data_IF_079593628623
#
_entry.id   IF_079593628623
#
_cell.length_a   1.000
_cell.length_b   1.000
_cell.length_c   1.000
_cell.angle_alpha   90.00
_cell.angle_beta   90.00
_cell.angle_gamma   90.00
#
_symmetry.space_group_name_H-M   'P 1'
#
loop_
_entity.id
_entity.type
_entity.pdbx_description
1 polymer ?
#
# COMPACT_ATOMS: atom_id res chain seq x y z
N UNK A 1 23.75 -7.91 -2.99
CA UNK A 1 23.00 -6.86 -2.55
C UNK A 1 22.12 -7.11 -1.00
N UNK A 2 22.06 -6.03 0.26
CA UNK A 2 21.82 -6.27 1.44
C UNK A 2 20.61 -6.23 1.05
N UNK A 3 19.22 -7.06 1.56
CA UNK A 3 17.93 -7.74 1.59
C UNK A 3 17.42 -7.95 2.80
N UNK A 4 16.22 -7.10 3.51
CA UNK A 4 15.68 -7.92 4.47
C UNK A 4 14.20 -8.39 3.73
N UNK A 5 13.20 -9.32 4.55
CA UNK A 5 12.13 -10.12 4.53
C UNK A 5 11.50 -9.34 5.23
N UNK A 6 10.36 -8.60 4.82
CA UNK A 6 9.15 -8.50 5.81
C UNK A 6 7.79 -9.18 5.60
N UNK A 7 7.29 -9.54 6.82
CA UNK A 7 6.29 -10.76 7.07
C UNK A 7 5.57 -10.15 7.94
N UNK A 8 4.30 -9.40 7.62
CA UNK A 8 3.47 -8.92 8.45
C UNK A 8 2.15 -10.02 8.74
N UNK A 9 2.21 -10.60 9.62
CA UNK A 9 1.72 -11.58 10.38
C UNK A 9 0.37 -11.33 10.82
N UNK A 10 -1.14 -11.74 11.17
CA UNK A 10 -2.03 -11.53 11.86
C UNK A 10 -3.32 -13.22 12.10
N UNK A 11 -3.12 -13.72 13.09
CA UNK A 11 -3.15 -15.00 13.54
C UNK A 11 -2.94 -16.29 12.45
N UNK A 12 -1.40 -16.74 12.25
CA UNK A 12 -0.81 -17.19 11.40
C UNK A 12 -0.73 -18.88 12.18
N UNK A 13 -0.69 -19.55 11.42
CA UNK A 13 -0.33 -21.00 11.68
C UNK A 13 0.96 -20.86 11.39
N UNK A 14 1.10 -22.52 11.44
CA UNK A 14 2.52 -23.28 11.26
C UNK A 14 3.47 -23.06 10.20
N UNK A 15 2.48 -22.56 9.06
CA UNK A 15 3.63 -22.27 7.49
C UNK A 15 3.96 -21.03 7.99
N UNK A 16 3.73 -20.50 8.80
CA UNK A 16 5.00 -18.88 8.90
C UNK A 16 6.10 -19.67 9.46
N UNK A 17 6.29 -20.24 10.44
CA UNK A 17 7.56 -21.17 11.28
C UNK A 17 8.49 -21.69 10.06
N UNK A 18 7.84 -22.83 8.87
CA UNK A 18 7.66 -23.04 7.93
C UNK A 18 9.04 -22.36 6.94
N UNK A 19 7.94 -21.04 6.58
CA UNK A 19 8.50 -20.20 5.65
C UNK A 19 9.67 -19.71 6.30
N UNK A 20 9.58 -19.09 7.39
CA UNK A 20 10.90 -18.23 8.15
C UNK A 20 12.29 -19.72 7.85
N UNK A 21 12.36 -21.11 8.55
CA UNK A 21 13.04 -21.64 8.45
C UNK A 21 13.52 -21.99 6.92
N UNK A 22 12.95 -21.82 5.83
CA UNK A 22 13.44 -22.22 4.53
C UNK A 22 13.86 -20.74 4.02
N UNK A 23 13.24 -19.28 4.48
CA UNK A 23 13.82 -17.82 4.45
C UNK A 23 15.53 -18.26 4.81
N UNK A 24 15.74 -18.60 5.99
CA UNK A 24 16.90 -18.57 6.97
C UNK A 24 17.95 -19.33 6.13
N UNK A 25 17.22 -20.90 5.88
CA UNK A 25 17.90 -21.74 4.59
C UNK A 25 18.68 -21.21 3.54
N UNK A 26 18.11 -20.61 3.31
CA UNK A 26 17.72 -19.93 1.91
C UNK A 26 18.84 -18.75 1.89
N UNK A 27 19.55 -18.39 2.76
CA UNK A 27 20.36 -16.94 3.09
C UNK A 27 20.14 -16.06 3.55
N UNK A 28 18.54 -15.93 4.14
CA UNK A 28 18.56 -14.56 4.20
C UNK A 28 18.70 -14.01 5.80
N UNK A 29 19.72 -13.29 5.86
CA UNK A 29 19.93 -12.74 7.46
C UNK A 29 19.37 -11.67 7.87
N UNK A 30 18.09 -11.17 7.66
CA UNK A 30 17.66 -9.86 8.00
C UNK A 30 15.88 -9.97 7.70
N UNK A 31 15.47 -10.60 8.39
CA UNK A 31 13.76 -11.10 7.98
C UNK A 31 12.99 -10.03 9.74
N UNK A 32 12.23 -9.62 9.30
CA UNK A 32 11.38 -9.33 10.02
C UNK A 32 9.63 -9.44 10.19
N UNK A 33 9.34 -9.80 11.49
CA UNK A 33 7.68 -10.68 11.10
C UNK A 33 7.60 -9.58 12.14
N UNK A 34 5.96 -8.81 11.68
CA UNK A 34 5.22 -8.15 12.35
C UNK A 34 3.93 -8.89 12.86
N UNK A 35 3.61 -9.34 14.21
CA UNK A 35 2.49 -9.46 15.05
C UNK A 35 1.50 -8.11 15.06
N UNK A 36 0.34 -8.20 14.09
CA UNK A 36 -0.35 -7.31 14.27
C UNK A 36 -1.27 -7.49 14.81
N UNK A 37 -1.17 -7.83 16.58
CA UNK A 37 -1.84 -7.93 17.29
C UNK A 37 -3.05 -9.32 17.07
N UNK A 38 -2.20 -10.21 17.27
CA UNK A 38 -3.02 -11.72 17.22
C UNK A 38 -3.45 -11.87 18.45
N UNK A 39 -3.77 -13.58 18.74
CA UNK A 39 -4.43 -13.64 19.32
C UNK A 39 -3.83 -14.61 20.34
N UNK A 40 -3.92 -14.97 21.54
CA UNK A 40 -3.38 -15.49 22.32
C UNK A 40 -2.92 -16.89 22.19
N UNK A 41 -4.21 -17.66 21.38
CA UNK A 41 -3.42 -18.95 20.82
C UNK A 41 -2.25 -19.26 19.99
N UNK A 42 -2.23 -18.19 19.78
CA UNK A 42 -0.85 -17.64 18.40
C UNK A 42 0.66 -17.55 19.28
N UNK A 43 0.56 -17.16 20.75
CA UNK A 43 1.48 -16.50 21.29
C UNK A 43 2.54 -17.93 21.35
N UNK A 44 2.64 -18.89 21.35
CA UNK A 44 3.14 -20.12 21.66
C UNK A 44 4.15 -19.67 20.37
N UNK A 45 3.75 -19.63 19.22
CA UNK A 45 3.98 -19.46 17.63
C UNK A 45 5.29 -18.58 17.87
N UNK A 46 4.70 -16.98 18.07
CA UNK A 46 5.54 -16.07 18.33
C UNK A 46 6.68 -15.92 19.32
N UNK A 47 6.88 -16.61 20.12
CA UNK A 47 8.04 -17.33 21.26
C UNK A 47 8.64 -17.62 20.50
N UNK A 48 8.40 -18.90 19.99
CA UNK A 48 9.44 -19.74 18.80
C UNK A 48 9.79 -19.09 17.44
N UNK A 49 9.28 -17.67 17.36
CA UNK A 49 9.82 -16.71 15.94
C UNK A 49 10.80 -15.81 16.91
N UNK A 50 10.31 -15.61 17.90
CA UNK A 50 11.60 -14.81 18.78
C UNK A 50 12.58 -15.38 19.31
N UNK A 51 13.05 -16.92 19.27
CA UNK A 51 14.07 -17.43 19.52
C UNK A 51 14.95 -17.73 18.28
N UNK A 52 14.19 -17.13 16.84
CA UNK A 52 15.03 -17.61 15.71
C UNK A 52 15.67 -16.12 15.83
N UNK A 53 17.40 -16.49 15.54
CA UNK A 53 18.15 -15.73 15.61
C UNK A 53 18.33 -14.83 14.45
N UNK A 54 18.07 -14.95 13.14
CA UNK A 54 18.38 -13.60 12.27
C UNK A 54 16.43 -13.39 12.05
N UNK A 55 15.74 -13.39 13.03
CA UNK A 55 14.45 -12.73 13.10
C UNK A 55 13.97 -12.15 14.04
N UNK A 56 14.02 -10.74 13.58
CA UNK A 56 13.38 -9.36 14.70
C UNK A 56 11.87 -9.52 14.79
N UNK A 57 11.42 -9.69 15.74
CA UNK A 57 10.05 -9.81 16.41
C UNK A 57 8.97 -8.59 16.86
N UNK A 58 8.41 -7.79 15.60
CA UNK A 58 8.10 -6.45 16.37
C UNK A 58 6.39 -6.93 16.54
N UNK A 59 5.63 -6.50 17.79
CA UNK A 59 4.15 -6.95 18.39
C UNK A 59 3.11 -5.68 18.52
N UNK A 60 2.41 -5.34 17.55
CA UNK A 60 1.16 -4.47 18.19
C UNK A 60 0.33 -5.05 19.09
N UNK A 61 0.06 -4.54 19.88
CA UNK A 61 -1.01 -4.47 21.37
C UNK A 61 -2.50 -5.04 20.90
N UNK A 62 -2.93 -4.21 19.43
CA UNK A 62 -3.87 -4.78 18.96
C UNK A 62 -3.72 -4.91 17.78
N UNK A 63 -4.40 -5.32 16.75
CA UNK A 63 -4.76 -5.78 15.67
C UNK A 63 -5.21 -4.23 14.54
N UNK A 64 -3.94 -3.76 13.93
CA UNK A 64 -4.12 -2.18 13.54
C UNK A 64 -4.25 -2.39 12.13
N UNK A 65 -4.04 -3.68 11.26
CA UNK A 65 -4.19 -3.88 9.72
C UNK A 65 -2.90 -3.97 9.10
N UNK A 66 -3.17 -4.53 8.03
CA UNK A 66 -2.12 -5.10 7.21
C UNK A 66 -1.00 -3.88 6.85
N UNK A 67 -1.50 -3.09 6.52
CA UNK A 67 -0.98 -1.91 6.26
C UNK A 67 0.07 -0.74 7.51
N UNK A 68 -0.81 -0.91 8.64
CA UNK A 68 0.10 -0.54 10.00
C UNK A 68 1.14 -2.09 10.14
N UNK A 69 1.02 -2.94 9.96
CA UNK A 69 2.00 -3.51 10.07
C UNK A 69 3.23 -3.88 9.33
N UNK A 70 2.75 -3.69 7.84
CA UNK A 70 4.25 -3.24 6.99
C UNK A 70 4.55 -1.72 6.98
N UNK A 71 4.30 -0.85 7.59
CA UNK A 71 4.72 0.81 7.90
C UNK A 71 5.82 0.28 9.33
N UNK A 72 4.96 -0.64 10.20
CA UNK A 72 5.96 -0.81 11.96
C UNK A 72 7.43 -1.34 11.10
N UNK A 73 7.03 -2.51 10.57
CA UNK A 73 8.04 -3.32 9.48
C UNK A 73 9.04 -2.68 9.06
N UNK A 74 8.36 -2.15 8.16
CA UNK A 74 9.52 -0.50 7.24
C UNK A 74 10.25 -0.11 8.45
N UNK A 75 9.89 0.40 9.40
CA UNK A 75 10.29 1.66 10.38
C UNK A 75 11.64 0.38 10.93
N UNK A 76 11.32 -0.57 11.75
CA UNK A 76 12.28 -1.83 12.14
C UNK A 76 13.28 -2.13 11.14
N UNK A 77 13.23 -2.17 9.71
CA UNK A 77 13.98 -2.57 8.60
C UNK A 77 14.77 -1.31 8.97
N UNK A 78 14.57 -0.36 8.66
CA UNK A 78 15.04 0.91 9.03
C UNK A 78 16.29 1.06 9.94
N UNK A 79 16.15 1.24 11.13
CA UNK A 79 16.55 1.12 12.50
C UNK A 79 17.77 0.13 12.41
N UNK A 80 17.09 -1.55 12.02
CA UNK A 80 18.19 -2.53 12.59
C UNK A 80 18.78 -3.06 11.23
N UNK A 81 18.34 -2.20 10.39
CA UNK A 81 19.14 -2.91 9.21
C UNK A 81 19.13 -2.14 8.20
N UNK A 82 20.18 -0.82 8.93
CA UNK A 82 20.80 0.32 7.71
C UNK A 82 21.10 0.16 6.25
N UNK A 83 22.09 -1.25 5.90
CA UNK A 83 22.86 -1.61 5.03
C UNK A 83 21.72 -2.15 4.14
N UNK A 84 20.67 -2.18 4.27
CA UNK A 84 19.47 -3.07 3.78
C UNK A 84 19.07 -1.80 2.32
N UNK A 85 19.11 -2.15 1.34
CA UNK A 85 18.89 -1.65 0.36
C UNK A 85 17.44 -1.64 -0.23
N UNK A 86 17.35 -2.89 0.10
CA UNK A 86 15.58 -3.12 -0.73
C UNK A 86 14.42 -4.31 0.66
N UNK A 87 13.57 -4.30 0.46
CA UNK A 87 12.93 -4.79 1.51
C UNK A 87 11.84 -5.51 -0.03
N UNK A 88 11.99 -7.06 0.55
CA UNK A 88 10.52 -7.56 -0.11
C UNK A 88 9.75 -8.09 1.00
N UNK A 89 8.29 -7.68 0.90
CA UNK A 89 7.37 -8.17 1.65
C UNK A 89 6.72 -9.25 0.99
N UNK A 90 6.01 -10.63 2.20
CA UNK A 90 5.65 -11.91 1.91
C UNK A 90 4.65 -12.15 2.87
N UNK A 91 3.74 -12.91 2.64
CA UNK A 91 2.17 -13.01 3.15
C UNK A 91 3.02 -14.01 4.36
N UNK A 92 2.13 -14.19 5.43
CA UNK A 92 2.40 -15.10 6.36
C UNK A 92 1.68 -16.26 6.13
N UNK A 93 0.92 -16.58 5.18
CA UNK A 93 -0.26 -17.72 4.80
C UNK A 93 0.65 -19.50 4.46
N UNK A 94 1.84 -18.67 3.76
CA UNK A 94 2.53 -19.76 2.57
C UNK A 94 2.28 -19.88 1.49
N UNK A 95 1.61 -18.11 0.79
CA UNK A 95 1.14 -18.63 -0.85
C UNK A 95 2.02 -17.93 -1.24
N UNK A 96 3.71 -17.91 -0.90
CA UNK A 96 4.84 -17.15 -1.42
C UNK A 96 5.66 -18.00 -1.06
N UNK A 97 6.21 -18.74 -2.09
CA UNK A 97 7.11 -19.67 -1.99
C UNK A 97 8.74 -19.04 -1.60
N UNK A 98 9.40 -19.46 -0.81
CA UNK A 98 10.80 -19.19 -0.35
C UNK A 98 11.62 -18.79 -1.82
N UNK A 99 11.34 -19.83 -2.75
CA UNK A 99 12.14 -19.94 -4.30
C UNK A 99 11.85 -18.96 -5.16
N UNK A 100 10.65 -18.29 -4.69
CA UNK A 100 9.74 -17.30 -5.67
C UNK A 100 10.57 -15.62 -4.75
N UNK A 101 10.77 -15.94 -3.40
CA UNK A 101 11.26 -14.50 -2.89
C UNK A 101 12.70 -14.64 -3.39
N UNK A 102 13.27 -15.45 -3.36
CA UNK A 102 14.87 -15.79 -3.47
C UNK A 102 14.54 -14.91 -5.07
N UNK A 103 13.99 -15.78 -6.20
CA UNK A 103 13.83 -15.12 -7.97
C UNK A 103 13.64 -13.60 -7.63
N UNK A 104 12.66 -13.19 -6.97
CA UNK A 104 11.87 -11.17 -6.66
C UNK A 104 13.07 -10.66 -6.21
N UNK A 105 14.19 -11.14 -5.03
CA UNK A 105 15.13 -10.36 -4.59
C UNK A 105 16.49 -10.33 -5.70
N UNK A 106 16.51 -11.53 -6.15
CA UNK A 106 17.86 -11.21 -7.46
C UNK A 106 17.36 -10.34 -8.50
N UNK A 107 16.16 -10.40 -9.26
CA UNK A 107 15.39 -9.64 -10.28
C UNK A 107 15.57 -8.15 -9.63
N UNK A 108 15.03 -7.84 -8.21
CA UNK A 108 15.05 -6.84 -7.59
C UNK A 108 16.59 -5.71 -7.61
N UNK A 109 17.53 -6.73 -7.57
CA UNK A 109 19.39 -6.63 -7.33
C UNK A 109 19.28 -6.06 -9.27
N UNK A 110 18.99 -6.30 -10.67
CA UNK A 110 18.81 -5.82 -11.39
C UNK A 110 18.52 -4.08 -11.91
N UNK A 111 17.80 -3.84 -11.05
CA UNK A 111 17.01 -2.48 -11.12
C UNK A 111 16.62 -2.15 -9.65
N UNK A 112 17.22 -1.60 -8.95
CA UNK A 112 16.98 -1.93 -7.54
C UNK A 112 15.84 -0.16 -7.02
N UNK A 113 16.05 0.77 -7.78
CA UNK A 113 15.35 1.60 -7.94
C UNK A 113 13.66 1.41 -8.22
N UNK A 114 13.33 0.59 -8.68
CA UNK A 114 11.98 0.10 -9.41
C UNK A 114 11.37 -0.59 -7.91
N UNK A 115 9.98 -0.54 -7.85
CA UNK A 115 9.41 -1.17 -7.43
C UNK A 115 8.94 -2.34 -7.73
N UNK A 116 9.44 -3.39 -7.73
CA UNK A 116 8.86 -5.07 -8.51
C UNK A 116 7.63 -5.62 -7.38
N UNK A 117 7.24 -6.30 -8.19
CA UNK A 117 6.12 -7.03 -7.95
C UNK A 117 5.92 -8.55 -8.27
N UNK A 118 6.15 -9.28 -7.64
CA UNK A 118 5.80 -10.64 -7.53
C UNK A 118 4.53 -10.84 -8.49
N UNK A 119 4.13 -11.02 -9.74
CA UNK A 119 2.64 -11.14 -9.89
C UNK A 119 2.22 -13.01 -10.61
N UNK A 120 1.10 -13.01 -9.95
CA UNK A 120 0.94 -14.47 -10.13
C UNK A 120 0.26 -14.78 -12.00
N UNK A 121 0.39 -15.34 -12.19
CA UNK A 121 0.35 -16.49 -13.38
C UNK A 121 -1.17 -16.84 -13.44
N UNK A 122 -1.81 -16.39 -13.61
CA UNK A 122 -3.58 -16.70 -13.37
C UNK A 122 -4.29 -17.70 -14.28
N UNK A 123 -3.75 -18.77 -14.01
CA UNK A 123 -4.18 -20.28 -14.17
C UNK A 123 -5.54 -20.40 -14.39
N UNK A 124 -5.96 -21.58 -14.91
CA UNK A 124 -7.17 -22.22 -14.96
C UNK A 124 -7.68 -22.60 -13.21
N UNK A 125 -6.92 -22.50 -12.34
CA UNK A 125 -7.92 -22.46 -11.12
C UNK A 125 -8.25 -21.51 -9.99
N UNK A 126 -7.72 -20.05 -10.76
CA UNK A 126 -8.63 -18.61 -9.91
C UNK A 126 -9.57 -19.05 -9.26
N UNK A 127 -9.38 -18.38 -8.14
CA UNK A 127 -11.24 -18.03 -7.80
C UNK A 127 -11.51 -16.83 -9.21
N UNK A 128 -12.84 -17.07 -9.23
CA UNK A 128 -13.23 -16.14 -10.06
C UNK A 128 -14.02 -14.43 -10.02
N UNK A 129 -14.13 -14.28 -8.20
CA UNK A 129 -13.96 -13.36 -7.72
C UNK A 129 -12.80 -12.80 -7.67
N UNK A 130 -11.54 -13.40 -7.21
CA UNK A 130 -10.10 -12.72 -7.59
C UNK A 130 -9.88 -12.61 -8.83
N UNK A 131 -10.29 -12.63 -9.70
CA UNK A 131 -9.81 -12.46 -11.18
C UNK A 131 -10.52 -11.61 -11.30
N UNK A 132 -12.21 -10.86 -11.26
CA UNK A 132 -12.80 -10.34 -11.59
C UNK A 132 -12.31 -8.84 -10.92
N UNK A 133 -11.82 -8.94 -9.49
CA UNK A 133 -11.22 -8.09 -8.74
C UNK A 133 -10.38 -7.25 -8.90
N UNK A 134 -9.25 -8.18 -9.21
CA UNK A 134 -7.58 -8.17 -9.85
C UNK A 134 -8.11 -7.10 -11.41
N UNK A 135 -8.70 -7.74 -12.44
CA UNK A 135 -9.01 -6.96 -13.52
C UNK A 135 -9.44 -5.86 -13.59
N UNK A 136 -10.34 -5.84 -12.70
CA UNK A 136 -11.46 -4.32 -12.33
C UNK A 136 -10.09 -3.25 -12.12
N UNK A 137 -9.32 -3.38 -10.95
CA UNK A 137 -8.54 -2.57 -10.46
C UNK A 137 -7.52 -2.45 -11.32
N UNK A 138 -6.61 -3.41 -12.04
CA UNK A 138 -6.07 -3.29 -12.92
C UNK A 138 -6.36 -2.41 -14.36
N UNK A 139 -7.55 -2.39 -14.65
CA UNK A 139 -8.34 -1.48 -15.67
C UNK A 139 -8.25 0.05 -15.46
N UNK A 140 -8.64 0.20 -14.01
CA UNK A 140 -8.78 1.53 -13.47
C UNK A 140 -7.44 2.12 -13.47
N UNK A 141 -6.24 1.26 -13.09
CA UNK A 141 -4.82 1.81 -13.22
C UNK A 141 -4.66 2.20 -14.23
N UNK A 142 -4.93 1.25 -15.39
CA UNK A 142 -4.12 1.59 -16.61
C UNK A 142 -4.95 2.62 -17.40
N UNK A 143 -6.40 3.12 -17.29
CA UNK A 143 -7.09 4.34 -17.62
C UNK A 143 -6.85 5.67 -16.93
N UNK A 144 -6.85 5.30 -15.46
CA UNK A 144 -6.53 6.78 -14.76
C UNK A 144 -5.23 6.97 -14.91
N UNK A 145 -4.28 5.99 -14.11
CA UNK A 145 -3.12 6.33 -13.89
C UNK A 145 -1.97 6.02 -15.45
N UNK A 146 -2.48 5.17 -15.90
CA UNK A 146 -1.53 4.66 -17.09
C UNK A 146 -0.47 3.59 -16.53
N UNK A 147 -0.70 3.21 -15.47
CA UNK A 147 -0.02 1.99 -14.95
C UNK A 147 -0.31 0.18 -15.89
N UNK A 148 0.53 -0.64 -16.00
CA UNK A 148 0.48 -1.45 -16.85
C UNK A 148 0.50 -2.76 -15.64
N UNK A 149 -0.30 -3.05 -14.79
CA UNK A 149 -0.14 -3.90 -13.69
C UNK A 149 -0.67 -4.82 -14.07
N UNK A 150 -0.22 -6.40 -13.82
CA UNK A 150 -0.88 -7.58 -13.95
C UNK A 150 -1.92 -7.82 -12.99
N UNK A 151 -1.09 -7.95 -11.58
CA UNK A 151 -1.34 -8.41 -10.33
C UNK A 151 -1.62 -6.87 -9.48
N UNK A 152 -2.71 -6.36 -8.98
CA UNK A 152 -2.62 -5.44 -7.92
C UNK A 152 -2.71 -5.24 -6.79
N UNK A 153 -2.97 -6.72 -6.66
CA UNK A 153 -3.16 -7.08 -5.04
C UNK A 153 -2.13 -8.59 -4.57
N UNK A 154 -1.19 -9.01 -5.11
CA UNK A 154 0.32 -9.32 -5.26
C UNK A 154 0.71 -8.65 -4.08
N UNK A 155 0.88 -9.68 -2.76
CA UNK A 155 1.51 -8.82 -1.54
C UNK A 155 3.22 -9.13 -1.34
N UNK A 156 3.39 -10.11 -2.43
CA UNK A 156 4.91 -10.08 -2.49
C UNK A 156 5.26 -9.01 -3.34
N UNK A 157 6.40 -8.42 -2.76
CA UNK A 157 6.64 -7.22 -3.21
C UNK A 157 8.25 -6.94 -2.99
N UNK A 158 8.74 -6.33 -3.56
CA UNK A 158 10.16 -5.44 -3.40
C UNK A 158 10.47 -4.49 -3.59
N UNK A 159 10.96 -3.70 -2.57
CA UNK A 159 10.20 -2.42 -1.92
C UNK A 159 11.48 -1.87 -2.00
N UNK A 160 12.46 -0.79 -2.88
CA UNK A 160 13.45 0.22 -2.54
C UNK A 160 13.68 1.15 -1.17
N UNK A 161 14.61 1.00 -0.92
CA UNK A 161 14.62 1.41 0.74
C UNK A 161 14.54 3.22 0.05
N UNK A 162 15.01 3.76 -0.75
CA UNK A 162 14.86 4.96 -1.28
C UNK A 162 12.78 5.71 -0.92
N UNK A 163 12.49 4.34 -1.55
CA UNK A 163 11.12 4.83 -1.62
C UNK A 163 10.47 4.36 0.28
N UNK A 164 10.65 3.65 0.78
CA UNK A 164 10.08 3.67 2.04
C UNK A 164 9.84 4.90 3.19
N UNK A 165 10.81 6.22 2.65
CA UNK A 165 9.83 7.25 3.54
C UNK A 165 8.46 8.13 3.25
N UNK A 166 8.26 7.85 1.16
CA UNK A 166 6.75 8.16 0.80
C UNK A 166 5.85 7.12 1.51
N UNK A 167 6.56 6.10 0.98
CA UNK A 167 5.50 4.98 1.97
C UNK A 167 5.05 4.96 3.49
N UNK A 168 5.76 5.67 3.74
CA UNK A 168 5.48 5.78 5.52
C UNK A 168 4.27 6.96 5.43
N UNK A 169 4.61 7.80 4.76
CA UNK A 169 3.52 8.85 4.64
C UNK A 169 1.77 8.31 4.34
N UNK A 170 2.10 7.37 3.70
CA UNK A 170 0.20 6.83 2.95
C UNK A 170 -0.65 6.61 5.03
N UNK A 171 -2.00 7.58 4.67
CA UNK A 171 -2.37 7.61 6.19
C UNK A 171 -3.10 6.02 6.13
N UNK A 172 -3.25 5.13 5.01
CA UNK A 172 -3.88 3.95 4.99
C UNK A 172 -3.32 2.79 6.04
N UNK A 173 -4.43 2.41 7.11
CA UNK A 173 -3.51 1.05 7.80
C UNK A 173 -3.90 -0.37 7.53
N UNK A 174 -4.94 -0.49 6.75
CA UNK A 174 -5.49 -1.89 5.83
C UNK A 174 -4.82 -2.41 4.56
N UNK A 175 -5.85 -3.13 3.97
CA UNK A 175 -5.77 -3.34 2.67
C UNK A 175 -5.26 -2.16 1.82
N UNK A 176 -6.08 -1.20 1.88
CA UNK A 176 -5.76 0.11 0.92
C UNK A 176 -4.35 0.71 0.73
N UNK A 177 -3.20 0.29 1.71
CA UNK A 177 -2.42 0.27 1.90
C UNK A 177 -1.41 -0.08 0.60
N UNK A 178 -1.36 -1.38 0.04
CA UNK A 178 -0.95 -1.82 -0.93
C UNK A 178 -1.33 -1.32 -2.01
N UNK A 179 -2.23 -0.71 -2.39
CA UNK A 179 -2.78 0.00 -3.37
C UNK A 179 -2.58 1.32 -3.87
N UNK A 180 -2.59 2.17 -2.37
CA UNK A 180 -1.70 3.40 -2.38
C UNK A 180 -0.69 3.04 -2.28
N UNK A 181 0.53 2.74 -2.25
CA UNK A 181 1.46 1.88 -2.55
C UNK A 181 1.81 2.22 -3.76
N UNK A 182 1.00 1.51 -5.04
CA UNK A 182 1.41 1.25 -6.35
C UNK A 182 0.88 3.34 -7.11
N UNK A 183 0.30 3.84 -6.37
CA UNK A 183 -0.28 5.46 -6.01
C UNK A 183 1.23 6.13 -6.42
N UNK A 184 1.71 6.04 -5.19
CA UNK A 184 2.64 6.82 -4.55
C UNK A 184 4.47 6.40 -5.13
N UNK A 185 3.93 4.82 -5.67
CA UNK A 185 5.27 5.03 -6.73
C UNK A 185 5.17 5.61 -8.24
N UNK A 186 3.65 5.76 -8.48
CA UNK A 186 3.76 6.69 -9.82
C UNK A 186 3.78 8.19 -9.65
N UNK A 187 3.27 8.31 -8.41
CA UNK A 187 3.41 9.90 -7.96
C UNK A 187 5.00 10.46 -8.13
N UNK A 188 5.77 9.72 -7.07
CA UNK A 188 7.19 9.48 -7.05
C UNK A 188 7.85 9.14 -8.55
N UNK A 189 6.98 9.43 -9.59
CA UNK A 189 7.71 8.83 -11.15
C UNK A 189 8.28 7.65 -10.97
N UNK A 190 8.50 6.82 -10.12
CA UNK A 190 9.46 5.86 -10.14
C UNK A 190 8.94 4.59 -11.41
N UNK A 191 9.18 3.45 -11.60
CA UNK A 191 9.07 2.55 -12.30
C UNK A 191 8.33 1.07 -11.42
N UNK A 192 7.36 0.56 -11.93
CA UNK A 192 7.31 -0.87 -11.67
C UNK A 192 7.84 -2.04 -12.38
N UNK A 193 8.08 -2.76 -12.16
CA UNK A 193 8.66 -4.15 -13.20
C UNK A 193 8.05 -5.28 -11.96
N UNK A 194 7.35 -6.53 -12.91
CA UNK A 194 6.87 -7.69 -12.47
C UNK A 194 8.10 -8.63 -12.81
N UNK A 195 7.86 -9.42 -12.09
CA UNK A 195 8.22 -11.20 -12.18
C UNK A 195 6.61 -11.81 -11.59
N UNK A 196 6.80 -12.52 -12.39
CA UNK A 196 5.78 -13.79 -12.67
C UNK A 196 6.26 -15.10 -11.93
N UNK A 197 5.44 -15.16 -10.66
CA UNK A 197 5.60 -16.21 -9.66
C UNK A 197 4.57 -17.37 -9.43
N UNK A 198 5.04 -18.73 -8.99
CA UNK A 198 4.63 -19.84 -8.78
C UNK A 198 3.12 -19.10 -7.50
N UNK A 199 1.85 -19.74 -8.09
CA UNK A 199 0.98 -19.65 -6.98
C UNK A 199 0.40 -20.84 -6.32
N UNK A 200 0.77 -21.02 -5.15
CA UNK A 200 0.05 -22.09 -4.52
C UNK A 200 -1.08 -21.77 -4.06
N UNK A 201 -1.78 -22.22 -4.62
CA UNK A 201 -3.32 -22.12 -3.74
C UNK A 201 -3.86 -23.18 -2.71
N UNK A 202 -3.55 -22.89 -1.29
CA UNK A 202 -3.85 -23.61 -0.43
C UNK A 202 -5.20 -23.02 0.49
N UNK A 203 -5.99 -24.77 -0.07
CA UNK A 203 -7.26 -24.93 0.90
C UNK A 203 -8.07 -23.80 0.67
N UNK A 204 -8.58 -23.53 -0.82
CA UNK A 204 -9.65 -22.18 -1.16
C UNK A 204 -9.29 -20.72 -0.55
N UNK A 205 -8.36 -20.46 0.21
CA UNK A 205 -8.03 -19.07 0.31
C UNK A 205 -8.48 -18.96 2.12
N UNK A 206 -9.34 -20.50 2.59
CA UNK A 206 -9.43 -19.98 3.98
C UNK A 206 -8.40 -19.53 4.88
N UNK A 207 -7.00 -19.01 5.05
CA UNK A 207 -6.54 -18.89 5.60
C UNK A 207 -5.93 -16.83 5.72
N UNK A 208 -7.14 -17.00 4.28
CA UNK A 208 -6.68 -15.04 4.14
C UNK A 208 -8.02 -14.30 5.29
N UNK A 209 -7.92 -13.47 6.04
CA UNK A 209 -8.92 -12.58 6.54
C UNK A 209 -9.22 -11.29 5.91
N UNK A 210 -9.08 -11.24 4.59
CA UNK A 210 -9.38 -10.94 3.73
C UNK A 210 -11.28 -10.79 3.60
N UNK A 211 -11.98 -10.07 3.62
CA UNK A 211 -13.65 -9.54 3.22
C UNK A 211 -13.87 -9.47 2.16
N UNK A 212 -13.91 -9.43 1.21
CA UNK A 212 -14.40 -9.59 -0.08
C UNK A 212 -15.17 -8.21 -0.54
N UNK A 213 -16.09 -7.94 0.43
CA UNK A 213 -17.21 -7.18 0.63
C UNK A 213 -16.33 -5.58 1.07
N UNK A 214 -16.11 -5.96 2.18
CA UNK A 214 -15.60 -4.36 2.75
C UNK A 214 -14.55 -4.20 2.32
N UNK A 215 -13.05 -4.51 2.56
CA UNK A 215 -12.54 -4.35 1.97
C UNK A 215 -12.21 -4.13 0.57
N UNK A 216 -12.64 -5.19 -0.49
CA UNK A 216 -13.09 -3.84 -1.65
C UNK A 216 -13.55 -2.91 -1.30
N UNK A 217 -14.51 -2.53 -1.46
CA UNK A 217 -15.39 -1.37 -1.17
C UNK A 217 -14.62 0.00 -1.07
N UNK A 218 -13.59 -0.57 0.40
CA UNK A 218 -12.23 0.52 0.73
C UNK A 218 -11.49 0.26 -0.35
N UNK A 219 -10.78 -0.41 -1.35
CA UNK A 219 -10.14 -0.34 -2.44
C UNK A 219 -10.59 0.33 -3.38
N UNK A 220 -11.76 0.48 -3.47
CA UNK A 220 -12.39 0.96 -4.64
C UNK A 220 -12.52 2.51 -4.39
N UNK A 221 -12.90 2.67 -2.70
CA UNK A 221 -13.20 4.02 -2.82
C UNK A 221 -11.93 4.99 -3.14
N UNK A 222 -10.42 4.20 -2.74
CA UNK A 222 -9.27 4.93 -2.94
C UNK A 222 -9.24 5.49 -4.87
N UNK A 223 -9.70 4.49 -5.16
CA UNK A 223 -9.97 4.17 -6.97
C UNK A 223 -10.98 5.83 -7.48
N UNK A 224 -12.15 5.34 -6.81
CA UNK A 224 -13.44 6.61 -7.05
C UNK A 224 -12.94 7.61 -6.78
N UNK A 225 -12.29 7.87 -5.70
CA UNK A 225 -11.98 9.20 -5.23
C UNK A 225 -11.97 10.63 -6.77
N UNK A 226 -11.27 9.63 -7.44
CA UNK A 226 -10.41 10.94 -8.87
C UNK A 226 -11.58 10.83 -9.54
N UNK A 227 -12.43 9.91 -9.47
CA UNK A 227 -14.03 10.12 -10.01
C UNK A 227 -15.13 11.16 -9.45
N UNK A 228 -15.38 10.45 -8.18
CA UNK A 228 -16.05 11.70 -7.61
C UNK A 228 -15.34 13.63 -7.10
N UNK A 229 -13.84 13.41 -7.54
CA UNK A 229 -13.55 14.52 -7.11
C UNK A 229 -13.87 15.28 -8.48
N UNK A 230 -13.77 14.96 -9.70
CA UNK A 230 -13.80 15.39 -11.48
C UNK A 230 -15.55 15.89 -11.23
N UNK A 231 -16.81 14.77 -10.83
CA UNK A 231 -17.84 14.63 -11.15
C UNK A 231 -18.17 15.86 -10.24
N UNK A 232 -17.76 16.04 -8.41
CA UNK A 232 -17.71 17.37 -8.13
C UNK A 232 -17.47 18.48 -8.99
N UNK A 233 -16.33 18.14 -9.25
CA UNK A 233 -15.59 19.63 -9.87
C UNK A 233 -16.88 20.10 -11.16
N UNK A 234 -17.19 19.39 -11.58
CA UNK A 234 -18.27 19.39 -12.75
C UNK A 234 -19.38 20.20 -12.42
N UNK A 235 -19.92 19.66 -11.24
CA UNK A 235 -21.42 20.07 -10.44
C UNK A 235 -20.77 21.57 -10.16
N UNK A 236 -19.95 22.12 -9.79
CA UNK A 236 -19.25 23.67 -8.98
C UNK A 236 -19.02 24.51 -10.36
N UNK A 237 -18.58 23.74 -11.40
CA UNK A 237 -18.22 24.17 -13.20
C UNK A 237 -19.47 24.99 -13.66
N UNK A 238 -20.46 24.17 -13.70
CA UNK A 238 -22.11 24.26 -14.06
C UNK A 238 -22.77 25.52 -12.80
N UNK A 239 -22.75 25.31 -11.71
CA UNK A 239 -23.03 26.19 -10.90
C UNK A 239 -22.81 27.43 -10.93
N UNK A 240 -21.47 27.82 -11.09
CA UNK A 240 -20.77 28.82 -11.04
C UNK A 240 -20.99 29.75 -12.79
N UNK A 241 -21.49 28.39 -13.80
CA UNK A 241 -21.50 29.06 -15.01
C UNK A 241 -22.87 29.43 -15.29
N UNK A 242 -23.92 28.71 -14.57
CA UNK A 242 -25.29 29.67 -14.97
C UNK A 242 -26.09 30.90 -14.66
N UNK A 243 -25.43 30.87 -12.97
CA UNK A 243 -25.46 32.18 -12.65
C UNK A 243 -24.50 33.17 -13.48
N UNK A 244 -23.28 33.18 -13.73
CA UNK A 244 -22.10 33.94 -14.73
C UNK A 244 -22.94 34.39 -15.78
N UNK A 245 -23.46 33.36 -16.63
CA UNK A 245 -24.20 33.47 -17.94
C UNK A 245 -25.70 34.54 -17.55
N UNK A 246 -26.12 34.32 -16.78
CA UNK A 246 -27.42 35.26 -16.55
C UNK A 246 -26.82 36.66 -16.28
N UNK A 247 -26.11 36.92 -15.18
CA UNK A 247 -25.02 38.08 -14.95
C UNK A 247 -24.47 38.86 -16.44
N UNK A 248 -23.63 38.32 -17.10
CA UNK A 248 -23.01 38.79 -17.71
C UNK A 248 -24.22 38.95 -19.43
N UNK A 249 -24.94 38.12 -19.61
CA UNK A 249 -26.02 39.03 -20.13
C UNK A 249 -26.90 39.86 -19.94
N UNK A 250 -26.87 40.13 -19.12
CA UNK A 250 -27.76 41.16 -17.95
C UNK A 250 -26.61 42.71 -18.43
N UNK A 251 -25.66 42.91 -18.20
CA UNK A 251 -25.00 43.26 -17.59
C UNK A 251 -24.09 44.10 -18.77
N UNK A 252 -23.46 43.49 -19.72
CA UNK A 252 -22.42 43.13 -20.81
C UNK A 252 -23.42 43.22 -22.20
N UNK A 253 -22.87 44.30 -22.70
CA UNK A 253 -23.63 44.81 -24.24
C UNK A 253 -22.54 44.25 -25.17
N UNK A 254 -22.69 43.09 -24.58
CA UNK A 254 -21.86 42.04 -26.03
C UNK A 254 -22.55 40.87 -26.82
N UNK A 255 -21.84 40.59 -27.97
CA UNK A 255 -22.79 39.56 -28.29
C UNK A 255 -22.61 38.24 -27.28
N UNK A 256 -23.40 37.71 -28.30
CA UNK A 256 -24.03 36.18 -27.34
C UNK A 256 -22.93 35.36 -27.46
N UNK A 257 -22.03 35.64 -28.29
CA UNK A 257 -20.37 34.43 -27.98
C UNK A 257 -19.88 34.83 -27.04
N UNK A 258 -19.79 36.29 -27.19
CA UNK A 258 -18.63 36.67 -26.01
C UNK A 258 -19.26 36.55 -24.46
N UNK A 259 -20.89 36.63 -24.47
CA UNK A 259 -20.79 36.51 -23.23
C UNK A 259 -21.18 35.30 -22.53
N UNK A 260 -21.43 34.35 -23.50
CA UNK A 260 -21.25 32.67 -23.33
C UNK A 260 -20.01 32.48 -22.72
N UNK A 261 -18.65 32.81 -23.56
CA UNK A 261 -17.40 32.36 -23.68
C UNK A 261 -16.94 33.14 -22.55
N UNK A 262 -17.14 34.53 -21.90
CA UNK A 262 -17.26 35.01 -20.83
C UNK A 262 -17.62 34.16 -19.22
N UNK A 263 -18.42 33.27 -19.41
CA UNK A 263 -19.65 33.08 -18.30
C UNK A 263 -18.60 31.01 -18.02
N UNK A 264 -18.68 30.80 -19.94
CA UNK A 264 -17.64 29.48 -19.40
C UNK A 264 -16.33 29.67 -18.72
N UNK A 265 -15.96 30.67 -19.11
CA UNK A 265 -14.38 31.45 -18.70
C UNK A 265 -14.59 31.22 -16.93
N UNK A 266 -15.30 31.98 -16.65
CA UNK A 266 -15.91 32.05 -14.62
C UNK A 266 -16.00 30.98 -14.38
N UNK A 267 -16.49 29.97 -14.76
CA UNK A 267 -17.23 28.16 -14.68
C UNK A 267 -16.13 27.56 -14.43
N UNK A 268 -15.17 27.11 -15.83
CA UNK A 268 -13.94 27.13 -15.33
C UNK A 268 -12.97 27.20 -14.55
N UNK A 269 -12.79 28.55 -14.19
CA UNK A 269 -11.78 28.82 -13.41
C UNK A 269 -12.18 28.06 -12.21
N UNK A 270 -13.41 28.68 -11.44
CA UNK A 270 -13.72 28.15 -10.53
C UNK A 270 -14.14 26.69 -10.41
N UNK A 271 -14.32 26.05 -11.24
CA UNK A 271 -14.20 24.28 -11.24
C UNK A 271 -12.74 23.96 -10.76
N UNK A 272 -11.76 25.23 -11.64
CA UNK A 272 -10.14 24.27 -11.43
C UNK A 272 -10.13 24.78 -9.96
N UNK A 273 -10.39 25.68 -9.57
CA UNK A 273 -9.86 26.36 -8.23
C UNK A 273 -10.12 25.36 -7.19
N UNK A 274 -11.39 24.56 -7.13
CA UNK A 274 -12.13 23.34 -6.50
C UNK A 274 -11.43 22.21 -6.67
N UNK A 275 -10.86 21.87 -7.88
CA UNK A 275 -10.25 19.95 -8.58
C UNK A 275 -9.10 20.46 -7.72
N UNK A 276 -8.09 21.78 -7.84
CA UNK A 276 -7.21 21.77 -7.23
C UNK A 276 -6.91 21.82 -5.75
N UNK A 277 -7.76 22.27 -5.05
CA UNK A 277 -8.20 22.29 -3.51
C UNK A 277 -8.68 21.13 -3.50
N UNK A 278 -9.29 20.02 -4.10
CA UNK A 278 -9.70 18.67 -3.72
C UNK A 278 -8.74 17.71 -3.73
N UNK A 279 -7.93 17.43 -5.20
CA UNK A 279 -7.30 16.75 -5.40
C UNK A 279 -6.11 17.13 -4.64
N UNK A 280 -5.47 17.99 -3.90
CA UNK A 280 -4.35 18.58 -3.19
C UNK A 280 -5.12 17.74 -1.83
N UNK A 281 -5.63 17.54 -0.62
CA UNK A 281 -6.62 17.72 0.44
C UNK A 281 -7.14 16.25 0.27
N UNK A 282 -7.99 15.77 -0.57
CA UNK A 282 -8.64 14.39 -0.73
C UNK A 282 -7.66 13.38 -1.39
N UNK A 283 -6.96 13.75 -2.46
CA UNK A 283 -6.17 12.70 -3.73
C UNK A 283 -4.81 12.55 -2.80
N UNK A 284 -4.35 13.74 -2.83
CA UNK A 284 -2.76 13.74 -1.92
C UNK A 284 -2.04 13.66 -0.77
N UNK A 285 -3.22 13.69 -0.04
CA UNK A 285 -3.43 14.02 1.66
C UNK A 285 -1.70 14.82 1.75
N UNK A 286 -2.02 16.12 2.89
CA UNK A 286 -1.45 16.90 3.39
C UNK A 286 -0.20 16.09 4.81
N UNK A 287 0.50 16.41 4.65
CA UNK A 287 1.73 15.95 5.68
C UNK A 287 0.75 15.42 7.35
N UNK A 288 -0.04 15.56 8.13
CA UNK A 288 -0.32 15.87 8.98
C UNK A 288 -0.45 14.47 9.98
N UNK A 289 -1.04 13.40 8.68
CA UNK A 289 -0.53 11.77 9.05
C UNK A 289 0.11 11.52 10.15
N UNK A 290 1.69 11.93 9.80
CA UNK A 290 2.82 11.42 9.57
C UNK A 290 2.72 11.52 11.23
N UNK A 291 2.78 12.42 12.02
CA UNK A 291 3.28 13.36 13.08
C UNK A 291 2.78 12.32 14.67
N UNK A 292 1.54 12.24 14.33
CA UNK A 292 0.92 11.23 15.07
C UNK A 292 1.45 9.55 15.15
N UNK A 293 1.62 9.01 13.90
CA UNK A 293 2.43 7.63 13.99
C UNK A 293 3.63 7.47 14.45
N UNK A 294 4.56 8.74 13.89
CA UNK A 294 6.26 8.44 14.14
C UNK A 294 6.31 8.92 16.10
N UNK A 295 5.22 10.19 17.12
CA UNK A 295 5.07 10.14 18.36
C UNK A 295 4.66 8.98 18.94
N UNK A 296 3.71 8.53 18.42
CA UNK A 296 3.50 7.24 19.08
C UNK A 296 4.37 6.03 19.44
N UNK A 297 5.12 5.85 18.51
CA UNK A 297 6.16 4.96 17.90
C UNK A 297 7.44 5.43 18.71
N UNK A 298 7.68 6.41 18.71
CA UNK A 298 9.18 7.07 19.45
C UNK A 298 9.11 6.83 21.20
N UNK A 299 7.60 6.93 21.82
CA UNK A 299 7.49 6.81 23.24
C UNK A 299 7.07 5.17 23.39
N UNK A 300 6.91 4.30 22.13
CA UNK A 300 7.23 2.77 22.55
C UNK A 300 7.90 2.62 22.56
N UNK A 301 9.02 2.79 21.86
CA UNK A 301 10.76 2.30 21.95
C UNK A 301 11.50 2.38 23.38
N UNK A 302 10.77 3.70 23.82
CA UNK A 302 11.45 4.51 24.83
C UNK A 302 11.52 3.71 26.18
N UNK A 303 10.16 3.28 25.60
CA UNK A 303 9.76 2.74 27.17
C UNK A 303 10.34 0.50 27.61
N UNK A 304 10.24 0.58 26.28
CA UNK A 304 10.87 -1.02 26.04
C UNK A 304 12.53 -1.11 25.62
N UNK A 305 13.40 0.35 25.80
CA UNK A 305 14.49 0.38 26.33
C UNK A 305 15.11 0.49 27.54
N UNK A 306 14.55 1.36 28.26
CA UNK A 306 14.22 1.52 29.85
C UNK A 306 13.79 -0.33 30.74
N UNK A 307 12.78 -0.92 30.20
CA UNK A 307 12.64 -2.40 30.72
C UNK A 307 13.78 -2.43 30.88
N UNK A 308 14.51 -2.95 29.62
CA UNK A 308 16.07 -3.90 29.75
C UNK A 308 17.00 -3.52 30.08
N UNK A 309 17.04 -1.96 31.08
CA UNK A 309 18.42 -1.71 31.49
C UNK A 309 18.51 -1.64 33.02
N UNK A 310 17.33 -2.46 33.54
CA UNK A 310 16.70 -2.34 35.32
C UNK A 310 17.15 -3.99 36.00
N UNK A 311 17.85 -4.33 35.00
CA UNK A 311 17.89 -5.51 35.67
C UNK A 311 19.04 -5.95 35.49
N UNK A 312 20.06 -5.48 36.23
CA UNK A 312 21.35 -6.15 36.49
C UNK A 312 21.84 -5.84 38.14
#
# INVERSE_FOLDING_TARGET
MSTAVLIPAYNPDGKLLTLLSELISGGFDNIVVVDDGSKAECQALFDEVAAMEKVVLHRHPVNMGKGAALKSGLICILNNFPECRMVITADADGQHTPQDICRLSSAAGSAPEKLWLGVRAFDKDVPLRSLIGNRLTAFFMRILLGMKISDTQTGLRAIPRSFIRELLQIPYNRYEFELEMLLACKRSGRETAELTISTVYIDNNSSSHFNPLKDSFKIYIVLFRYILVSLLTAVVDYLVYVPALFLCGTFLPYSEAVTTAAAVSIGRIAGAAVQYTLVRKVVFYSREGYQVIYTAFVSCHTESTRQGRGGS
#
